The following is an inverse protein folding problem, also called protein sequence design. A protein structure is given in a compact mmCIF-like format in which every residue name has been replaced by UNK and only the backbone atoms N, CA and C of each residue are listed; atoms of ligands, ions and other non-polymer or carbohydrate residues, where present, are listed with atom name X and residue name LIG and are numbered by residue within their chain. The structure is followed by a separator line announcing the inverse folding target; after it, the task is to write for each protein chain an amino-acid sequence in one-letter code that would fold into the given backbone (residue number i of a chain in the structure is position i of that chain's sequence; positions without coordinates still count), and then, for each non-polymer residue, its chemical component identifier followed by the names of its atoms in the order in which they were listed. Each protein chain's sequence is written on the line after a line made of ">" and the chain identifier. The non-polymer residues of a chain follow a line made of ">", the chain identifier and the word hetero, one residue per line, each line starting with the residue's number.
data_IF_068910804701
#
_entry.id   IF_068910804701
#
_cell.length_a   1.000
_cell.length_b   1.000
_cell.length_c   1.000
_cell.angle_alpha   90.00
_cell.angle_beta   90.00
_cell.angle_gamma   90.00
#
_symmetry.space_group_name_H-M   'P 1'
#
loop_
_entity.id
_entity.type
_entity.pdbx_description
1 polymer ?
#
# COMPACT_ATOMS: atom_id res chain seq x y z
N UNK A 1 28.98 -2.09 20.35
CA UNK A 1 27.65 -1.62 21.00
C UNK A 1 27.27 -0.70 20.04
N UNK A 2 26.32 -1.13 19.03
CA UNK A 2 25.56 -0.74 17.89
C UNK A 2 24.25 -0.11 18.77
N UNK A 3 24.12 0.92 18.54
CA UNK A 3 22.42 1.41 18.46
C UNK A 3 21.51 0.94 19.30
N UNK A 4 20.71 0.81 20.37
CA UNK A 4 19.56 0.31 20.71
C UNK A 4 18.47 1.43 20.17
N UNK A 5 18.91 2.27 19.50
CA UNK A 5 18.02 3.46 19.16
C UNK A 5 17.70 3.11 17.76
N UNK A 6 18.27 1.82 16.98
CA UNK A 6 18.05 2.28 15.43
C UNK A 6 16.60 1.05 15.50
N UNK A 7 16.51 -0.03 16.63
CA UNK A 7 15.59 -1.17 16.98
C UNK A 7 14.07 -0.52 17.31
N UNK A 8 14.58 0.79 17.95
CA UNK A 8 13.10 1.32 18.60
C UNK A 8 12.42 2.30 17.57
N UNK A 9 13.15 2.28 15.73
CA UNK A 9 12.34 3.24 15.17
C UNK A 9 11.67 2.00 14.18
N UNK A 10 11.88 0.64 14.42
CA UNK A 10 11.16 0.18 13.42
C UNK A 10 9.85 -0.83 14.07
N UNK A 11 10.07 -0.79 15.59
CA UNK A 11 8.39 -1.35 16.33
C UNK A 11 7.60 -0.24 16.64
N UNK A 12 7.43 0.98 15.82
CA UNK A 12 6.68 2.02 15.84
C UNK A 12 5.53 2.19 15.24
N UNK A 13 5.42 0.43 14.26
CA UNK A 13 4.16 0.56 13.53
C UNK A 13 2.83 -0.46 13.89
N UNK A 14 2.77 -1.27 15.12
CA UNK A 14 2.15 -1.68 15.44
C UNK A 14 1.54 -1.34 17.25
N UNK A 15 0.21 -1.03 17.00
CA UNK A 15 -0.73 -1.03 18.24
C UNK A 15 -1.49 -1.58 18.50
N UNK A 16 -1.26 -2.22 19.94
CA UNK A 16 -2.42 -3.10 20.51
C UNK A 16 -3.52 -2.29 20.65
N UNK A 17 -4.52 -2.96 20.58
CA UNK A 17 -6.28 -2.33 20.85
C UNK A 17 -6.95 -3.63 20.92
N UNK A 18 -8.21 -3.28 22.05
CA UNK A 18 -8.99 -4.52 22.43
C UNK A 18 -10.57 -4.31 21.52
N UNK A 19 -11.11 -4.81 21.07
CA UNK A 19 -11.90 -4.58 20.16
C UNK A 19 -13.18 -5.66 20.54
N UNK A 20 -14.38 -5.20 20.66
CA UNK A 20 -15.49 -5.72 21.26
C UNK A 20 -16.52 -5.78 19.18
N UNK A 21 -16.31 -7.54 19.29
CA UNK A 21 -17.66 -7.52 17.92
C UNK A 21 -18.14 -8.85 18.39
N UNK A 22 -19.12 -9.01 17.42
CA UNK A 22 -20.26 -10.31 17.71
C UNK A 22 -19.43 -11.68 17.70
N UNK A 23 -20.28 -12.01 18.53
CA UNK A 23 -19.26 -13.76 18.61
C UNK A 23 -19.46 -14.67 17.17
N UNK A 24 -20.24 -14.48 16.63
CA UNK A 24 -20.76 -15.51 15.00
C UNK A 24 -20.20 -15.07 14.18
N UNK A 25 -19.52 -13.40 13.95
CA UNK A 25 -18.78 -13.06 13.08
C UNK A 25 -17.42 -13.60 13.26
N UNK A 26 -16.65 -13.22 14.60
CA UNK A 26 -15.49 -13.64 15.12
C UNK A 26 -15.21 -15.13 14.66
N UNK A 27 -15.87 -15.90 15.19
CA UNK A 27 -15.85 -17.72 15.22
C UNK A 27 -15.89 -17.46 13.47
N UNK A 28 -16.30 -17.27 12.62
CA UNK A 28 -16.15 -17.40 11.36
C UNK A 28 -14.73 -16.90 10.95
N UNK A 29 -13.99 -15.80 11.18
CA UNK A 29 -13.05 -15.46 11.42
C UNK A 29 -11.77 -16.68 11.94
N UNK A 30 -12.32 -17.20 13.05
CA UNK A 30 -11.30 -18.00 13.59
C UNK A 30 -11.11 -19.15 12.61
N UNK A 31 -12.52 -19.54 12.32
CA UNK A 31 -12.57 -21.17 11.26
C UNK A 31 -11.88 -20.84 10.02
N UNK A 32 -12.00 -19.94 9.69
CA UNK A 32 -11.32 -19.24 8.13
C UNK A 32 -9.35 -19.18 8.40
N UNK A 33 -9.34 -18.67 9.64
CA UNK A 33 -7.82 -18.52 9.68
C UNK A 33 -6.95 -20.10 10.12
N UNK A 34 -8.03 -20.88 10.97
CA UNK A 34 -7.36 -21.84 10.88
C UNK A 34 -7.28 -22.92 9.77
N UNK A 35 -8.55 -22.85 9.03
CA UNK A 35 -8.41 -23.65 7.60
C UNK A 35 -6.99 -23.21 6.71
N UNK A 36 -6.64 -21.59 6.63
CA UNK A 36 -5.45 -21.49 6.25
C UNK A 36 -4.31 -21.48 7.00
N UNK A 37 -4.31 -22.01 8.06
CA UNK A 37 -2.90 -22.09 8.60
C UNK A 37 -2.35 -20.51 9.13
N UNK A 38 -3.32 -19.61 9.26
CA UNK A 38 -3.02 -18.21 9.87
C UNK A 38 -3.50 -17.58 11.21
N UNK A 39 -2.86 -16.52 11.63
CA UNK A 39 -3.52 -16.08 12.98
C UNK A 39 -4.82 -15.28 12.46
N UNK A 40 -5.66 -15.28 13.37
CA UNK A 40 -7.01 -14.34 13.44
C UNK A 40 -6.82 -13.10 13.10
N UNK A 41 -5.94 -12.44 14.41
CA UNK A 41 -5.47 -11.16 14.17
C UNK A 41 -4.51 -10.91 12.75
N UNK A 42 -4.18 -11.79 11.81
CA UNK A 42 -3.99 -11.13 10.81
C UNK A 42 -5.35 -10.84 9.91
N UNK A 43 -6.22 -11.54 9.78
CA UNK A 43 -7.02 -11.04 8.99
C UNK A 43 -8.38 -9.80 9.64
N UNK A 44 -8.21 -9.26 10.53
CA UNK A 44 -8.33 -8.06 11.55
C UNK A 44 -7.80 -7.59 10.72
N UNK A 45 -5.78 -7.31 11.01
CA UNK A 45 -5.80 -6.73 10.35
C UNK A 45 -6.14 -6.10 8.63
N UNK A 46 -6.15 -7.15 7.94
CA UNK A 46 -6.10 -7.27 6.70
C UNK A 46 -7.59 -6.33 6.23
N UNK A 47 -8.44 -7.02 7.14
CA UNK A 47 -10.42 -5.79 6.91
C UNK A 47 -10.12 -4.79 7.46
N UNK A 48 -8.61 -4.31 8.29
CA UNK A 48 -9.08 -2.92 8.64
C UNK A 48 -8.36 -2.45 7.73
N UNK A 49 -7.46 -2.94 6.70
CA UNK A 49 -6.37 -1.71 5.89
C UNK A 49 -7.82 -1.94 4.41
N UNK A 50 -8.29 -3.11 4.03
CA UNK A 50 -9.10 -3.10 3.21
C UNK A 50 -9.82 -2.03 3.60
N UNK A 51 -10.85 -1.64 4.34
CA UNK A 51 -12.09 -0.66 4.96
C UNK A 51 -11.13 0.81 4.85
N UNK A 52 -9.79 0.82 4.87
CA UNK A 52 -8.61 1.92 5.45
C UNK A 52 -8.37 2.72 3.72
N UNK A 53 -8.27 1.38 2.84
CA UNK A 53 -8.40 1.47 1.19
C UNK A 53 -9.35 2.37 0.28
N UNK A 54 -10.50 1.55 1.12
CA UNK A 54 -11.86 1.56 0.16
C UNK A 54 -12.66 2.92 0.69
N UNK A 55 -12.42 3.03 2.34
CA UNK A 55 -13.16 4.14 2.90
C UNK A 55 -12.86 5.47 3.21
N UNK A 56 -11.64 5.30 3.73
CA UNK A 56 -10.22 5.95 4.27
C UNK A 56 -9.64 6.92 3.27
N UNK A 57 -9.10 6.24 2.24
CA UNK A 57 -8.15 6.57 1.33
C UNK A 57 -8.62 5.82 -0.35
N UNK A 58 -9.89 6.37 -0.41
CA UNK A 58 -9.86 5.89 -1.77
C UNK A 58 -8.81 6.10 -3.07
N UNK A 59 -8.60 5.15 -3.61
CA UNK A 59 -7.87 4.98 -4.82
C UNK A 59 -8.52 6.51 -5.67
N UNK A 60 -7.83 7.29 -6.32
CA UNK A 60 -8.75 8.01 -6.90
C UNK A 60 -8.28 7.78 -7.99
N UNK A 61 -9.33 7.58 -9.31
CA UNK A 61 -8.74 7.28 -10.36
C UNK A 61 -7.91 8.51 -11.02
N UNK A 62 -7.10 7.94 -11.92
CA UNK A 62 -5.77 9.09 -13.02
C UNK A 62 -7.19 9.78 -14.03
N UNK A 63 -8.17 9.12 -14.12
CA UNK A 63 -9.33 9.51 -14.85
C UNK A 63 -10.23 10.94 -14.25
N UNK A 64 -10.15 10.90 -12.78
CA UNK A 64 -10.84 11.62 -12.18
C UNK A 64 -9.89 12.72 -11.16
N UNK A 65 -8.46 12.88 -11.53
CA UNK A 65 -7.89 13.41 -11.09
C UNK A 65 -8.04 15.03 -12.19
N UNK A 66 -7.88 15.92 -11.02
CA UNK A 66 -7.85 17.23 -12.36
C UNK A 66 -5.75 17.09 -12.81
N UNK A 67 -5.82 17.41 -14.41
CA UNK A 67 -4.17 17.68 -14.45
C UNK A 67 -3.95 18.55 -13.33
N UNK A 68 -2.49 18.20 -12.80
CA UNK A 68 -1.81 19.19 -12.41
C UNK A 68 -1.02 19.74 -13.60
N UNK A 69 -0.49 21.33 -13.60
CA UNK A 69 0.78 21.66 -14.27
C UNK A 69 1.50 21.57 -13.56
N UNK A 70 2.29 20.92 -14.80
CA UNK A 70 3.81 20.21 -14.56
C UNK A 70 4.68 21.52 -14.73
N UNK A 71 4.71 22.50 -15.54
CA UNK A 71 5.54 23.39 -16.28
C UNK A 71 5.23 23.62 -17.27
N UNK A 72 6.68 24.22 -17.94
CA UNK A 72 6.70 23.75 -19.14
C UNK A 72 7.16 22.78 -20.20
N UNK A 73 7.23 22.63 -21.51
CA UNK A 73 7.20 21.55 -22.38
C UNK A 73 8.62 21.26 -22.46
N UNK A 74 9.58 20.55 -21.69
CA UNK A 74 11.09 20.53 -21.93
C UNK A 74 11.53 20.35 -23.43
N UNK A 75 10.78 18.97 -23.75
CA UNK A 75 11.25 18.52 -25.15
C UNK A 75 10.03 17.97 -26.29
N UNK A 76 9.15 19.03 -26.67
CA UNK A 76 7.80 18.11 -27.73
C UNK A 76 8.52 16.59 -28.13
N UNK A 77 7.28 15.52 -27.55
CA UNK A 77 7.73 14.25 -28.74
C UNK A 77 7.73 14.42 -29.75
N UNK A 78 8.20 13.38 -30.99
CA UNK A 78 7.71 13.76 -31.68
C UNK A 78 7.20 12.82 -32.61
N UNK A 79 6.92 11.25 -32.11
CA UNK A 79 6.32 10.07 -31.86
C UNK A 79 6.61 9.28 -31.05
N UNK A 80 5.71 8.56 -30.81
CA UNK A 80 5.59 6.49 -30.03
C UNK A 80 7.34 6.80 -29.73
N UNK A 81 7.65 6.41 -30.67
CA UNK A 81 9.71 6.03 -30.53
C UNK A 81 10.31 6.86 -29.38
N UNK A 82 10.53 8.19 -29.41
CA UNK A 82 10.89 8.80 -28.66
C UNK A 82 10.62 8.54 -26.60
N UNK A 83 9.25 7.72 -26.92
CA UNK A 83 8.93 7.73 -25.39
C UNK A 83 9.65 5.96 -24.76
N UNK A 84 9.80 5.31 -26.50
CA UNK A 84 10.54 3.94 -25.51
C UNK A 84 11.94 4.35 -25.51
N UNK A 85 12.59 4.94 -26.68
CA UNK A 85 13.83 5.71 -26.52
C UNK A 85 14.50 5.95 -24.83
N UNK A 86 13.67 6.92 -24.73
CA UNK A 86 14.23 7.49 -22.98
C UNK A 86 14.34 6.62 -22.01
N UNK A 87 13.29 5.68 -22.33
CA UNK A 87 13.07 4.24 -20.97
C UNK A 87 14.56 3.13 -21.55
N UNK A 88 14.81 2.81 -22.11
CA UNK A 88 15.67 2.32 -22.60
C UNK A 88 17.34 2.72 -22.61
N UNK A 89 17.38 4.09 -22.69
CA UNK A 89 18.83 4.75 -22.56
C UNK A 89 19.16 4.91 -21.17
N UNK A 90 18.14 4.65 -20.41
CA UNK A 90 18.18 4.78 -18.85
C UNK A 90 19.21 3.70 -18.24
N UNK A 91 18.88 2.73 -18.85
CA UNK A 91 19.35 0.67 -18.68
C UNK A 91 20.51 0.72 -19.43
N UNK A 92 20.94 1.31 -20.13
CA UNK A 92 22.23 1.16 -20.85
C UNK A 92 23.21 2.41 -20.42
N UNK A 93 23.02 2.77 -19.19
CA UNK A 93 24.35 3.57 -18.65
C UNK A 93 24.47 3.12 -16.73
N UNK A 94 24.71 1.76 -17.33
CA UNK A 94 25.45 1.24 -15.76
C UNK A 94 26.49 0.27 -16.35
#
# INVERSE_FOLDING_TARGET
>A
MVDKLAINNITNNMKTITLNVSEPVYADFQRYAKEQDRPTAELVREAMEAYRQSRIRPACSLRDRRPASVGEILRPWSGRDDLLDDLLDRDARD
#
